data_IF_672194828747
#
_entry.id   IF_672194828747
#
_cell.length_a   1.000
_cell.length_b   1.000
_cell.length_c   1.000
_cell.angle_alpha   90.00
_cell.angle_beta   90.00
_cell.angle_gamma   90.00
#
_symmetry.space_group_name_H-M   'P 1'
#
loop_
_entity.id
_entity.type
_entity.pdbx_description
1 polymer ?
#
# COMPACT_ATOMS: atom_id res chain seq x y z
N UNK A 1 13.99 7.97 9.73
CA UNK A 1 13.28 9.40 8.98
C UNK A 1 12.27 9.03 8.13
N UNK A 2 10.84 9.01 7.95
CA UNK A 2 9.35 8.95 7.05
C UNK A 2 10.29 9.44 5.94
N UNK A 3 10.25 8.13 4.61
CA UNK A 3 10.87 8.65 3.62
C UNK A 3 9.32 9.93 2.90
N UNK A 4 8.70 9.89 3.35
CA UNK A 4 7.45 10.92 3.16
C UNK A 4 6.44 9.89 2.27
N UNK A 5 6.41 9.00 2.20
CA UNK A 5 5.35 8.06 1.52
C UNK A 5 4.09 8.04 1.83
N UNK A 6 3.42 8.90 1.48
CA UNK A 6 1.89 8.39 2.28
C UNK A 6 1.52 7.95 0.80
N UNK A 7 0.48 7.06 1.31
CA UNK A 7 -0.09 6.05 0.06
C UNK A 7 -1.85 6.10 0.55
N UNK A 8 -2.91 6.92 -0.77
CA UNK A 8 -3.90 7.40 -0.28
C UNK A 8 -4.90 6.19 -1.44
N UNK A 9 -6.06 6.11 -0.92
CA UNK A 9 -6.96 5.36 -1.52
C UNK A 9 -7.89 6.54 -1.97
N UNK A 10 -8.81 5.91 -3.02
CA UNK A 10 -9.78 7.39 -3.68
C UNK A 10 -11.22 6.59 -2.37
N UNK A 11 -11.98 7.37 -2.05
CA UNK A 11 -13.04 7.22 -1.65
C UNK A 11 -13.94 6.09 -2.73
N UNK A 12 -14.38 6.65 -3.80
CA UNK A 12 -14.74 6.03 -5.02
C UNK A 12 -14.63 4.61 -4.86
N UNK A 13 -13.24 4.34 -5.03
CA UNK A 13 -12.66 2.58 -4.83
C UNK A 13 -13.47 2.27 -3.89
N UNK A 14 -13.85 2.62 -2.69
CA UNK A 14 -14.08 1.78 -0.95
C UNK A 14 -15.14 0.57 -1.32
N UNK A 15 -16.28 1.03 -2.59
CA UNK A 15 -16.58 -0.03 -3.31
C UNK A 15 -16.01 -1.66 -3.88
N UNK A 16 -14.91 -1.46 -4.86
CA UNK A 16 -14.20 -1.96 -5.37
C UNK A 16 -13.16 -2.98 -4.61
N UNK A 17 -12.66 -2.24 -3.78
CA UNK A 17 -11.78 -3.07 -2.46
C UNK A 17 -12.78 -4.10 -1.95
N UNK A 18 -14.12 -3.40 -1.32
CA UNK A 18 -15.45 -4.63 -0.70
C UNK A 18 -15.78 -5.63 -1.66
N UNK A 19 -15.42 -5.33 -3.13
CA UNK A 19 -15.60 -6.63 -3.74
C UNK A 19 -14.59 -7.44 -4.08
N UNK A 20 -12.69 -7.02 -4.10
CA UNK A 20 -11.72 -7.60 -4.16
C UNK A 20 -11.71 -8.26 -3.56
N UNK A 21 -12.10 -8.03 -1.61
CA UNK A 21 -11.56 -9.11 -0.87
C UNK A 21 -13.17 -9.76 -0.82
N UNK A 22 -14.12 -9.89 -1.09
CA UNK A 22 -15.03 -10.76 -1.01
C UNK A 22 -14.57 -11.88 -2.50
N UNK A 23 -14.23 -11.53 -3.20
CA UNK A 23 -13.55 -12.34 -4.37
C UNK A 23 -12.66 -12.97 -4.04
N UNK A 24 -11.70 -12.77 -3.26
CA UNK A 24 -9.76 -13.34 -2.69
C UNK A 24 -11.17 -14.38 -1.88
N UNK A 25 -11.89 -14.24 -0.64
CA UNK A 25 -12.49 -15.04 0.53
C UNK A 25 -12.87 -15.98 -0.66
N UNK A 26 -13.97 -15.93 -1.49
CA UNK A 26 -14.95 -17.01 -2.00
C UNK A 26 -13.81 -17.79 -3.16
N UNK A 27 -12.66 -17.36 -3.19
CA UNK A 27 -11.32 -18.26 -3.94
C UNK A 27 -10.26 -18.91 -3.41
N UNK A 28 -10.92 -18.93 -1.81
CA UNK A 28 -9.96 -19.56 -1.03
C UNK A 28 -9.79 -21.32 -1.37
N UNK A 29 -10.65 -21.68 -1.94
CA UNK A 29 -10.42 -23.51 -2.06
C UNK A 29 -9.46 -23.67 -3.31
N UNK A 30 -9.51 -22.15 -4.19
CA UNK A 30 -8.73 -22.47 -5.30
C UNK A 30 -7.36 -22.12 -5.71
N UNK A 31 -6.90 -21.44 -4.12
CA UNK A 31 -5.81 -20.73 -4.05
C UNK A 31 -4.36 -22.07 -4.40
N UNK A 32 -3.61 -21.20 -5.12
CA UNK A 32 -2.12 -21.94 -5.21
C UNK A 32 -1.04 -21.83 -4.61
N UNK A 33 -0.11 -23.09 -4.46
CA UNK A 33 1.17 -22.33 -4.29
C UNK A 33 1.74 -22.03 -5.58
N UNK A 34 2.34 -20.31 -5.59
CA UNK A 34 3.02 -19.63 -6.54
C UNK A 34 4.31 -20.75 -7.11
N UNK A 35 4.47 -20.54 -8.69
CA UNK A 35 5.25 -21.40 -9.77
C UNK A 35 6.60 -20.91 -9.43
N UNK A 36 6.84 -19.49 -8.93
CA UNK A 36 7.85 -19.16 -8.44
C UNK A 36 7.62 -17.82 -7.52
N UNK A 37 8.39 -17.19 -6.55
CA UNK A 37 8.54 -16.40 -6.24
C UNK A 37 9.34 -15.60 -6.53
N UNK A 38 9.48 -14.60 -6.98
CA UNK A 38 10.22 -13.43 -7.41
C UNK A 38 9.76 -11.83 -7.62
N UNK A 39 10.61 -11.54 -7.74
CA UNK A 39 10.79 -9.60 -7.02
C UNK A 39 9.96 -9.38 -8.66
N UNK A 40 9.09 -7.95 -8.09
CA UNK A 40 8.18 -7.66 -9.44
C UNK A 40 7.07 -8.11 -9.35
N UNK A 41 6.61 -9.86 -9.15
CA UNK A 41 5.57 -10.61 -9.49
C UNK A 41 4.10 -9.99 -8.25
N UNK A 42 2.84 -9.58 -9.07
CA UNK A 42 2.01 -10.12 -8.19
C UNK A 42 1.52 -11.37 -8.05
N UNK A 43 1.16 -11.11 -6.30
CA UNK A 43 0.11 -12.53 -5.69
C UNK A 43 -0.61 -12.06 -4.71
N UNK A 44 -1.53 -13.26 -4.39
CA UNK A 44 -1.81 -13.30 -2.84
C UNK A 44 -0.93 -13.17 -1.99
N UNK A 45 -0.84 -12.54 -0.84
CA UNK A 45 -0.57 -12.22 0.11
C UNK A 45 -1.18 -12.49 1.66
N UNK A 46 -0.70 -13.13 2.72
CA UNK A 46 -2.00 -13.33 4.21
C UNK A 46 -1.10 -12.38 4.98
N UNK A 47 -1.51 -11.24 5.35
CA UNK A 47 -0.97 -10.61 6.01
C UNK A 47 -0.77 -11.30 7.70
N UNK A 48 -0.05 -10.78 8.46
CA UNK A 48 0.30 -11.02 9.77
C UNK A 48 -0.37 -10.47 10.70
N UNK A 49 -1.27 -9.20 10.33
CA UNK A 49 -1.96 -8.54 11.55
C UNK A 49 -3.56 -9.16 11.74
N UNK A 50 -4.27 -9.60 10.57
CA UNK A 50 -5.14 -9.78 10.33
C UNK A 50 -5.60 -10.82 9.94
N UNK A 51 -4.62 -11.66 9.25
CA UNK A 51 -4.66 -13.36 9.02
C UNK A 51 -5.44 -13.08 7.65
N UNK A 52 -5.83 -11.96 6.51
CA UNK A 52 -6.69 -11.89 5.59
C UNK A 52 -6.02 -11.62 4.67
N UNK A 53 -5.95 -12.31 3.31
CA UNK A 53 -5.36 -12.49 2.08
C UNK A 53 -6.04 -11.07 1.18
N UNK A 54 -4.59 -10.63 0.72
CA UNK A 54 -4.29 -9.05 0.19
C UNK A 54 -3.53 -9.13 -1.42
N UNK A 55 -4.14 -8.71 -2.43
CA UNK A 55 -3.15 -8.35 -3.48
C UNK A 55 -1.92 -7.62 -3.45
N UNK A 56 -0.86 -8.52 -3.48
CA UNK A 56 0.31 -7.77 -3.27
C UNK A 56 1.46 -8.10 -4.30
N UNK A 57 2.51 -7.33 -3.88
CA UNK A 57 3.63 -7.01 -5.48
C UNK A 57 4.56 -7.54 -4.72
N UNK A 58 5.55 -8.50 -4.47
CA UNK A 58 6.73 -9.25 -4.57
C UNK A 58 7.99 -7.92 -4.55
N UNK A 59 8.23 -7.36 -3.28
CA UNK A 59 9.27 -6.21 -3.38
C UNK A 59 10.84 -6.87 -3.08
N UNK A 60 10.75 -8.15 -2.52
CA UNK A 60 11.97 -9.05 -2.00
C UNK A 60 11.42 -10.10 -2.16
N UNK A 61 12.66 -11.45 -2.61
CA UNK A 61 12.22 -12.72 -2.52
C UNK A 61 13.84 -13.07 -1.69
N UNK A 62 13.56 -13.57 -0.51
CA UNK A 62 14.70 -14.75 0.07
C UNK A 62 14.13 -15.90 0.27
N UNK A 63 14.91 -16.67 0.72
CA UNK A 63 14.85 -18.24 0.94
C UNK A 63 13.43 -18.89 1.92
N UNK A 64 12.98 -17.93 2.98
CA UNK A 64 12.04 -18.68 4.19
C UNK A 64 11.11 -16.83 3.83
N UNK A 65 11.80 -16.29 3.73
CA UNK A 65 10.95 -14.79 3.47
C UNK A 65 10.61 -13.85 2.52
N UNK A 66 9.51 -13.04 2.26
CA UNK A 66 9.18 -12.57 1.35
C UNK A 66 8.87 -11.04 1.71
N UNK A 67 9.41 -9.92 1.21
CA UNK A 67 9.11 -8.39 1.23
C UNK A 67 7.75 -8.45 0.35
N UNK A 68 6.60 -8.05 0.62
CA UNK A 68 5.57 -7.86 0.04
C UNK A 68 5.15 -6.13 0.34
N UNK A 69 4.63 -5.87 -1.06
CA UNK A 69 4.00 -4.78 -1.03
C UNK A 69 2.28 -4.98 -1.52
N UNK A 70 1.39 -4.40 -0.74
CA UNK A 70 -0.09 -4.52 -0.40
C UNK A 70 -0.42 -3.42 -1.42
N UNK A 71 -0.46 -4.08 -2.93
CA UNK A 71 -1.38 -2.77 -3.86
C UNK A 71 -1.94 -2.18 -3.87
N UNK A 72 -3.17 -2.40 -2.66
CA UNK A 72 -4.35 -1.77 -2.28
C UNK A 72 -4.40 -0.87 -1.95
N UNK A 73 -3.46 -1.10 -0.66
CA UNK A 73 -3.43 -0.62 0.81
C UNK A 73 -2.03 0.37 1.16
N UNK A 74 -1.00 0.28 0.02
CA UNK A 74 -0.09 1.10 0.37
C UNK A 74 1.38 0.46 1.35
N UNK A 75 0.88 -0.21 2.16
CA UNK A 75 1.90 -0.76 3.23
C UNK A 75 2.58 -1.60 3.07
N UNK A 76 3.83 -2.26 3.08
CA UNK A 76 4.49 -3.27 3.18
C UNK A 76 4.99 -4.30 4.14
N UNK A 77 4.74 -5.46 4.31
CA UNK A 77 5.28 -6.11 5.38
C UNK A 77 5.74 -7.41 4.94
N UNK A 78 7.03 -8.07 5.69
CA UNK A 78 7.64 -9.26 5.56
C UNK A 78 7.05 -10.28 6.49
N UNK A 79 6.76 -11.21 5.12
CA UNK A 79 5.75 -12.64 5.71
C UNK A 79 6.70 -13.70 5.14
N UNK A 80 6.19 -14.86 5.44
CA UNK A 80 6.66 -16.10 5.28
C UNK A 80 6.22 -16.69 3.83
N UNK A 81 7.35 -17.36 3.16
CA UNK A 81 6.81 -17.56 1.32
C UNK A 81 5.67 -18.57 1.85
N UNK A 82 5.28 -18.95 2.51
CA UNK A 82 4.31 -19.86 3.32
C UNK A 82 2.77 -19.47 2.73
N UNK A 83 3.31 -17.99 3.54
CA UNK A 83 1.80 -16.77 3.47
C UNK A 83 1.63 -16.33 1.87
N UNK A 84 2.54 -17.19 1.14
CA UNK A 84 2.03 -16.50 -0.28
C UNK A 84 1.47 -17.35 -1.37
N UNK A 85 0.28 -17.11 -2.38
CA UNK A 85 -0.29 -17.83 -3.26
C UNK A 85 -0.47 -17.03 -4.44
N UNK A 86 -0.61 -18.19 -5.41
CA UNK A 86 -0.60 -17.19 -7.25
C UNK A 86 -1.76 -16.46 -6.90
N UNK A 87 -1.93 -15.51 -7.54
CA UNK A 87 -3.30 -14.68 -8.34
C UNK A 87 -3.64 -15.00 -9.49
N UNK A 88 -5.03 -15.57 -8.74
CA UNK A 88 -5.87 -15.95 -10.09
C UNK A 88 -6.43 -14.71 -11.31
N UNK A 89 -5.99 -14.97 -12.68
CA UNK A 89 -6.21 -14.01 -13.74
C UNK A 89 -7.65 -12.99 -13.05
N UNK A 90 -8.30 -13.30 -12.17
CA UNK A 90 -10.41 -12.39 -12.36
C UNK A 90 -9.71 -11.53 -11.53
N UNK A 91 -8.42 -11.87 -10.19
CA UNK A 91 -8.24 -11.02 -9.69
C UNK A 91 -7.19 -9.66 -10.04
N UNK A 92 -6.64 -9.78 -11.42
CA UNK A 92 -5.75 -9.04 -11.31
C UNK A 92 -6.25 -7.82 -12.21
N UNK A 93 -5.48 -6.24 -11.89
CA UNK A 93 -5.78 -5.17 -11.98
C UNK A 93 -5.43 -4.00 -12.05
N UNK A 94 -5.95 -3.14 -11.84
CA UNK A 94 -4.71 -2.03 -11.25
C UNK A 94 -4.77 -1.82 -9.97
N UNK A 95 -4.00 -0.84 -9.52
CA UNK A 95 -3.79 -0.91 -8.06
C UNK A 95 -4.65 0.36 -7.68
N UNK A 96 -5.23 -0.21 -6.34
CA UNK A 96 -5.82 1.02 -5.49
C UNK A 96 -5.27 1.92 -4.49
N UNK A 97 -4.34 1.72 -4.55
CA UNK A 97 -3.23 2.76 -3.41
C UNK A 97 -2.25 3.41 -4.36
N UNK A 98 -2.31 4.82 -4.18
CA UNK A 98 -1.53 5.66 -4.84
C UNK A 98 -0.32 6.44 -4.25
N UNK A 99 0.68 5.78 -4.31
CA UNK A 99 1.47 7.00 -3.75
C UNK A 99 1.65 8.53 -3.85
N UNK A 100 1.95 8.89 -2.42
CA UNK A 100 2.05 10.10 -2.35
C UNK A 100 3.35 10.93 -2.08
N UNK A 101 4.30 12.00 -1.84
CA UNK A 101 4.84 12.59 -1.25
C UNK A 101 4.70 13.72 -0.50
N UNK A 102 4.69 13.73 1.01
CA UNK A 102 4.58 14.98 0.97
C UNK A 102 5.99 15.37 1.83
N UNK A 103 6.01 16.83 0.95
CA UNK A 103 6.54 17.68 0.76
C UNK A 103 6.51 18.49 2.34
N UNK A 104 6.92 18.77 3.57
CA UNK A 104 7.14 19.79 4.45
C UNK A 104 8.14 20.94 3.98
N UNK A 105 7.80 22.14 3.64
CA UNK A 105 8.52 23.42 3.63
C UNK A 105 8.64 23.17 4.80
N UNK A 106 10.19 23.35 5.11
CA UNK A 106 10.47 24.48 6.35
C UNK A 106 10.10 25.74 6.51
N UNK A 107 9.19 26.23 7.74
CA UNK A 107 9.23 27.67 7.72
C UNK A 107 9.82 28.46 8.28
N UNK A 108 10.89 28.55 7.19
CA UNK A 108 11.94 29.67 7.96
C UNK A 108 11.59 30.83 8.39
N UNK A 109 11.63 30.64 9.59
CA UNK A 109 11.30 32.48 10.32
C UNK A 109 11.92 33.28 9.79
N UNK A 110 11.49 33.82 8.26
CA UNK A 110 11.95 35.35 7.79
C UNK A 110 11.24 35.20 6.37
N UNK A 111 10.10 35.23 6.05
CA UNK A 111 9.47 35.21 5.16
C UNK A 111 8.26 35.94 5.09
N UNK A 112 9.06 37.43 5.55
CA UNK A 112 7.56 38.84 5.53
C UNK A 112 6.03 38.21 6.36
N UNK A 113 6.36 38.87 7.29
CA UNK A 113 4.62 39.34 7.74
C UNK A 113 3.60 39.71 6.82
N UNK A 114 2.63 39.42 6.29
CA UNK A 114 1.87 40.67 5.57
C UNK A 114 1.57 42.20 6.11
N UNK A 115 2.01 43.01 5.45
CA UNK A 115 1.70 44.27 6.06
C UNK A 115 0.31 44.61 6.88
N UNK A 116 -0.49 43.84 6.97
CA UNK A 116 -1.57 43.76 8.06
C UNK A 116 -0.85 43.64 9.12
N UNK A 117 -0.64 42.33 9.65
CA UNK A 117 -0.22 42.08 10.99
C UNK A 117 0.90 43.21 11.17
N UNK A 118 2.19 43.48 10.71
CA UNK A 118 2.88 44.47 10.80
C UNK A 118 1.91 45.81 11.74
N UNK A 119 0.78 46.07 11.18
CA UNK A 119 0.37 47.01 11.45
C UNK A 119 -0.91 46.62 12.94
N UNK A 120 -1.08 45.68 13.40
CA UNK A 120 -2.01 45.20 14.26
C UNK A 120 -0.69 45.35 14.97
N UNK A 121 0.39 45.21 15.33
CA UNK A 121 1.45 44.41 16.46
C UNK A 121 1.96 45.60 16.55
N UNK A 122 1.86 46.97 16.06
CA UNK A 122 2.66 48.32 16.20
C UNK A 122 1.08 49.19 16.74
N UNK A 123 0.44 48.92 17.70
CA UNK A 123 -0.69 49.59 17.70
C UNK A 123 -0.76 49.13 19.62
#
# INVERSE_FOLDING_TARGET
FDDGNVWLQRECDKHTLSELSLKIVTSLDIMQAPASIQKGKICLAMSNEDHLWYRAKILEALDDYVLVHYIDYGNSEEISTEQIREIPASLLGEALSYRCILRAQAVTEASSLSPLLETYINK
#
